data_IF_357327576691
#
_entry.id   IF_357327576691
#
_cell.length_a   1.000
_cell.length_b   1.000
_cell.length_c   1.000
_cell.angle_alpha   90.00
_cell.angle_beta   90.00
_cell.angle_gamma   90.00
#
_symmetry.space_group_name_H-M   'P 1'
#
loop_
_entity.id
_entity.type
_entity.pdbx_description
1 polymer ?
#
# COMPACT_ATOMS: atom_id res chain seq x y z
N UNK A 1 42.76 -10.73 -9.49
CA UNK A 1 41.81 -12.06 -9.04
C UNK A 1 42.40 -11.93 -7.60
N UNK A 2 41.38 -11.64 -6.52
CA UNK A 2 42.05 -11.10 -5.76
C UNK A 2 40.92 -12.41 -4.18
N UNK A 3 42.18 -13.61 -3.99
CA UNK A 3 41.95 -14.67 -3.25
C UNK A 3 41.88 -14.17 -1.89
N UNK A 4 40.84 -13.82 -1.34
CA UNK A 4 40.04 -13.82 0.11
C UNK A 4 40.21 -14.79 1.16
N UNK A 5 41.30 -15.04 2.29
CA UNK A 5 41.50 -16.19 2.98
C UNK A 5 40.57 -15.81 4.38
N UNK A 6 39.58 -17.24 4.05
CA UNK A 6 38.69 -16.75 5.00
C UNK A 6 39.28 -17.77 6.22
N UNK A 7 38.42 -17.36 7.58
CA UNK A 7 38.74 -18.05 8.69
C UNK A 7 37.82 -18.94 9.10
N UNK A 8 38.09 -20.27 9.36
CA UNK A 8 37.23 -21.25 9.84
C UNK A 8 36.46 -20.90 11.46
N UNK A 9 35.49 -20.48 11.31
CA UNK A 9 34.15 -20.88 12.32
C UNK A 9 32.79 -19.26 12.31
N UNK A 10 33.71 -18.43 11.00
CA UNK A 10 32.70 -17.36 11.27
C UNK A 10 31.37 -18.02 9.71
N UNK A 11 31.55 -18.88 9.20
CA UNK A 11 30.81 -19.25 8.08
C UNK A 11 28.79 -19.61 8.06
N UNK A 12 28.75 -19.77 8.97
CA UNK A 12 27.24 -20.20 9.57
C UNK A 12 26.08 -19.03 10.14
N UNK A 13 26.78 -17.98 9.84
CA UNK A 13 26.31 -16.54 10.09
C UNK A 13 26.26 -15.88 8.72
N UNK A 14 26.75 -15.85 8.13
CA UNK A 14 27.24 -15.23 6.70
C UNK A 14 25.40 -15.69 5.57
N UNK A 15 25.37 -16.99 5.73
CA UNK A 15 23.96 -17.43 4.35
C UNK A 15 22.49 -16.73 5.40
N UNK A 16 22.44 -16.48 6.62
CA UNK A 16 21.23 -15.44 7.14
C UNK A 16 21.49 -14.23 6.95
N UNK A 17 22.72 -13.50 6.86
CA UNK A 17 22.65 -12.12 7.00
C UNK A 17 22.98 -11.89 4.93
N UNK A 18 23.35 -12.70 4.33
CA UNK A 18 23.45 -12.49 2.42
C UNK A 18 21.91 -13.03 2.05
N UNK A 19 21.62 -13.59 3.06
CA UNK A 19 19.86 -13.79 2.43
C UNK A 19 18.64 -12.61 3.11
N UNK A 20 19.16 -11.62 4.29
CA UNK A 20 18.88 -10.81 4.21
C UNK A 20 19.22 -9.19 3.58
N UNK A 21 20.04 -9.21 3.38
CA UNK A 21 20.92 -8.29 2.28
C UNK A 21 20.57 -8.37 0.74
N UNK A 22 20.30 -9.97 0.38
CA UNK A 22 19.98 -10.19 -0.82
C UNK A 22 18.46 -9.93 -1.34
N UNK A 23 17.86 -10.10 -0.06
CA UNK A 23 16.41 -9.40 -0.06
C UNK A 23 16.42 -8.04 -0.16
N UNK A 24 16.28 -7.54 -1.01
CA UNK A 24 16.49 -5.94 -1.60
C UNK A 24 15.11 -5.72 -1.68
N UNK A 25 14.77 -4.53 -2.15
CA UNK A 25 13.13 -4.32 -1.77
C UNK A 25 12.40 -4.67 -3.32
N UNK A 26 12.86 -5.93 -4.48
CA UNK A 26 12.75 -6.19 -5.15
C UNK A 26 12.02 -8.28 -5.17
N UNK A 27 12.55 -8.69 -3.78
CA UNK A 27 11.95 -9.95 -3.64
C UNK A 27 10.60 -10.05 -3.66
N UNK A 28 9.97 -10.58 -4.78
CA UNK A 28 8.95 -11.64 -4.85
C UNK A 28 8.53 -11.70 -3.55
N UNK A 29 6.95 -11.68 -3.17
CA UNK A 29 6.54 -12.39 -2.24
C UNK A 29 6.88 -14.49 -2.69
N UNK A 30 7.20 -14.66 -3.89
CA UNK A 30 7.60 -16.23 -4.09
C UNK A 30 8.83 -16.49 -3.73
N UNK A 31 9.93 -15.54 -3.70
CA UNK A 31 11.15 -16.13 -3.33
C UNK A 31 11.41 -16.22 -1.93
N UNK A 32 10.32 -14.89 -1.41
CA UNK A 32 10.62 -15.51 0.33
C UNK A 32 10.09 -16.49 0.49
N UNK A 33 9.08 -16.84 -0.06
CA UNK A 33 8.40 -18.46 0.57
C UNK A 33 9.18 -19.39 0.45
N UNK A 34 9.77 -19.60 -0.85
CA UNK A 34 10.54 -20.40 -1.28
C UNK A 34 11.83 -20.43 -0.07
N UNK A 35 12.50 -19.47 -0.30
CA UNK A 35 13.21 -19.53 1.14
C UNK A 35 13.15 -19.95 2.18
N UNK A 36 12.24 -19.66 2.82
CA UNK A 36 11.57 -20.11 3.74
C UNK A 36 11.12 -21.31 4.03
N UNK A 37 10.95 -21.83 2.84
CA UNK A 37 10.98 -23.81 2.49
C UNK A 37 11.91 -24.20 2.31
N UNK A 38 13.11 -23.63 2.17
CA UNK A 38 14.46 -24.58 1.67
C UNK A 38 14.93 -24.05 2.74
N UNK A 39 14.70 -23.36 3.87
CA UNK A 39 15.50 -22.84 5.32
C UNK A 39 14.53 -23.65 6.30
N UNK A 40 13.50 -24.07 6.29
CA UNK A 40 12.14 -24.66 7.28
C UNK A 40 12.91 -26.56 7.09
N UNK A 41 13.15 -26.77 5.47
CA UNK A 41 13.59 -28.32 5.26
C UNK A 41 14.91 -28.11 5.55
N UNK A 42 15.71 -27.69 6.16
CA UNK A 42 17.44 -27.68 5.68
C UNK A 42 17.14 -27.96 7.56
N UNK A 43 16.16 -27.09 8.21
CA UNK A 43 16.52 -27.75 9.55
C UNK A 43 15.76 -29.10 10.25
N UNK A 44 14.73 -29.22 9.21
CA UNK A 44 13.85 -30.70 9.49
C UNK A 44 15.18 -32.09 9.19
N UNK A 45 15.46 -31.64 8.04
CA UNK A 45 16.80 -32.66 7.50
C UNK A 45 17.95 -32.85 8.66
N UNK A 46 18.26 -31.67 9.05
CA UNK A 46 19.46 -31.52 10.36
C UNK A 46 19.10 -32.27 11.27
N UNK A 47 17.75 -32.11 11.44
CA UNK A 47 17.29 -32.60 12.66
C UNK A 47 16.85 -34.23 12.78
N UNK A 48 16.80 -34.61 11.49
CA UNK A 48 16.68 -36.02 11.33
C UNK A 48 17.72 -36.89 11.06
N UNK A 49 18.82 -36.16 10.75
CA UNK A 49 20.34 -36.29 10.55
C UNK A 49 21.00 -36.84 12.05
N UNK A 50 21.44 -38.06 12.45
CA UNK A 50 21.62 -38.36 13.64
C UNK A 50 23.45 -37.55 14.08
N UNK A 51 23.52 -36.40 13.51
CA UNK A 51 24.64 -35.31 13.72
C UNK A 51 23.98 -34.67 14.57
N UNK A 52 24.69 -34.96 15.99
CA UNK A 52 24.34 -33.79 16.97
C UNK A 52 24.48 -31.81 17.04
N UNK A 53 24.11 -31.27 15.80
CA UNK A 53 24.00 -30.38 15.63
C UNK A 53 22.87 -30.03 16.45
N UNK A 54 22.65 -30.22 18.14
CA UNK A 54 21.95 -29.68 18.71
C UNK A 54 21.52 -27.84 18.18
N UNK A 55 20.24 -27.12 18.17
CA UNK A 55 19.94 -26.33 17.84
C UNK A 55 20.26 -25.79 19.21
N UNK A 56 21.62 -25.17 19.85
CA UNK A 56 21.58 -24.41 20.80
C UNK A 56 20.78 -23.49 21.06
N UNK A 57 20.15 -23.19 22.65
CA UNK A 57 19.24 -22.06 22.92
C UNK A 57 20.03 -20.85 22.05
N UNK A 58 21.10 -20.59 21.90
CA UNK A 58 21.51 -19.29 21.08
C UNK A 58 21.32 -18.97 19.81
N UNK A 59 20.94 -20.06 19.04
CA UNK A 59 20.42 -20.40 17.92
C UNK A 59 19.42 -20.37 17.58
N UNK A 60 18.40 -21.03 18.14
CA UNK A 60 17.08 -20.76 18.35
C UNK A 60 16.08 -19.28 18.68
N UNK A 61 17.35 -18.68 19.53
CA UNK A 61 16.64 -17.42 19.70
C UNK A 61 16.87 -16.25 19.07
N UNK A 62 18.36 -15.99 17.98
CA UNK A 62 18.60 -15.56 17.05
C UNK A 62 17.61 -16.33 15.84
N UNK A 63 17.18 -17.12 15.87
CA UNK A 63 15.98 -17.49 14.63
C UNK A 63 15.14 -16.48 15.29
N UNK A 64 13.98 -17.17 15.73
CA UNK A 64 13.17 -16.30 16.89
C UNK A 64 13.23 -14.68 16.82
N UNK A 65 14.22 -14.07 16.98
CA UNK A 65 14.55 -13.08 16.60
C UNK A 65 14.28 -12.40 15.40
N UNK A 66 14.96 -13.02 14.50
CA UNK A 66 14.71 -12.65 12.83
C UNK A 66 13.32 -12.66 12.76
N UNK A 67 12.63 -14.08 12.74
CA UNK A 67 11.30 -14.37 12.56
C UNK A 67 10.23 -13.16 13.25
N UNK A 68 10.44 -12.70 14.06
CA UNK A 68 10.01 -11.58 14.69
C UNK A 68 10.53 -10.22 13.72
N UNK A 69 11.70 -9.33 13.74
CA UNK A 69 12.14 -8.59 12.99
C UNK A 69 11.45 -8.89 11.12
N UNK A 70 11.91 -10.02 10.94
CA UNK A 70 10.53 -10.45 9.56
C UNK A 70 9.28 -10.43 9.42
N UNK A 71 8.65 -10.33 10.65
CA UNK A 71 7.24 -10.27 10.58
C UNK A 71 6.84 -8.21 10.85
N UNK A 72 7.93 -7.80 11.66
CA UNK A 72 7.66 -6.78 12.34
C UNK A 72 7.57 -5.70 10.25
N UNK A 73 9.05 -6.16 10.23
CA UNK A 73 8.86 -5.69 8.32
C UNK A 73 8.27 -5.89 7.56
N UNK A 74 7.04 -7.17 7.25
CA UNK A 74 6.57 -7.48 6.48
C UNK A 74 4.99 -6.84 7.00
N UNK A 75 4.26 -6.32 8.28
CA UNK A 75 3.54 -5.64 8.70
C UNK A 75 4.14 -3.93 8.27
N UNK A 76 5.02 -3.65 8.07
CA UNK A 76 5.12 -1.90 7.74
C UNK A 76 4.60 -1.93 6.29
N UNK A 77 5.92 -2.79 5.34
CA UNK A 77 5.03 -2.89 3.62
C UNK A 77 3.96 -2.83 3.73
N UNK A 78 3.36 -3.85 4.55
CA UNK A 78 1.62 -3.83 3.70
C UNK A 78 1.20 -2.55 4.34
N UNK A 79 1.38 -1.66 5.41
CA UNK A 79 0.72 -0.50 6.22
C UNK A 79 1.32 0.45 4.92
N UNK A 80 2.23 0.57 4.36
CA UNK A 80 2.72 1.83 3.22
C UNK A 80 1.98 1.66 2.21
N UNK A 81 2.00 0.11 1.62
CA UNK A 81 1.42 -0.21 0.54
C UNK A 81 -0.03 0.19 0.56
N UNK A 82 -0.99 -0.11 1.33
CA UNK A 82 -1.88 0.63 2.05
C UNK A 82 -2.40 2.22 1.98
N UNK A 83 -1.50 2.50 2.80
CA UNK A 83 -1.26 4.12 2.46
C UNK A 83 -1.22 4.75 1.13
N UNK A 84 -0.40 3.78 0.46
CA UNK A 84 0.42 4.51 -0.91
C UNK A 84 -1.04 3.98 -2.21
N UNK A 85 -1.79 3.12 -1.47
CA UNK A 85 -3.28 2.75 -2.10
C UNK A 85 -4.58 3.68 -1.94
N UNK A 86 -4.49 4.26 -0.64
CA UNK A 86 -5.27 5.09 -0.54
C UNK A 86 -5.09 6.56 -0.81
N UNK A 87 -3.86 6.66 -0.78
CA UNK A 87 -3.36 8.01 -1.31
C UNK A 87 -3.50 8.12 -2.81
N UNK A 88 -3.26 7.02 -3.54
CA UNK A 88 -3.07 7.00 -5.18
C UNK A 88 -5.02 6.90 -5.23
N UNK A 89 -5.94 6.55 -4.21
CA UNK A 89 -7.26 6.24 -4.86
C UNK A 89 -8.04 7.89 -3.88
N UNK A 90 -7.27 9.08 -3.88
CA UNK A 90 -7.89 9.73 -3.36
C UNK A 90 -7.97 11.30 -4.49
N UNK A 91 -8.72 11.97 -4.79
CA UNK A 91 -9.37 12.80 -5.74
C UNK A 91 -9.47 14.60 -4.62
N UNK A 92 -8.45 15.35 -5.22
CA UNK A 92 -9.17 16.45 -5.14
C UNK A 92 -10.24 17.21 -5.60
N UNK A 93 -11.13 17.33 -4.73
CA UNK A 93 -12.30 18.11 -5.04
C UNK A 93 -12.02 19.97 -5.28
N UNK A 94 -11.59 20.58 -6.53
CA UNK A 94 -11.56 21.53 -6.38
C UNK A 94 -13.01 22.62 -6.58
N UNK A 95 -13.36 23.30 -5.78
CA UNK A 95 -15.00 24.03 -5.23
C UNK A 95 -14.36 25.31 -6.35
N UNK A 96 -15.32 26.15 -7.02
CA UNK A 96 -15.35 27.26 -8.07
C UNK A 96 -16.79 27.76 -7.66
N UNK A 97 -16.57 28.90 -7.24
CA UNK A 97 -17.73 29.85 -7.21
C UNK A 97 -18.71 30.13 -8.09
N UNK A 98 -19.83 29.81 -7.94
CA UNK A 98 -20.89 29.81 -9.42
C UNK A 98 -21.13 31.29 -9.60
N UNK A 99 -20.69 32.75 -9.05
CA UNK A 99 -20.93 33.34 -9.63
C UNK A 99 -19.51 33.96 -10.53
N UNK A 100 -18.28 33.37 -10.16
CA UNK A 100 -16.95 33.90 -10.82
C UNK A 100 -16.91 32.90 -12.19
N UNK A 101 -17.64 31.68 -12.06
CA UNK A 101 -17.39 30.46 -13.11
C UNK A 101 -18.70 29.68 -13.35
N UNK A 102 -19.50 29.76 -14.16
CA UNK A 102 -20.39 28.53 -14.43
C UNK A 102 -19.94 27.20 -14.78
N UNK A 103 -20.06 25.74 -14.87
CA UNK A 103 -19.77 24.89 -15.63
C UNK A 103 -20.01 24.82 -17.56
N UNK A 104 -19.92 24.32 -17.98
CA UNK A 104 -20.08 24.04 -19.46
C UNK A 104 -21.64 23.50 -19.09
N UNK A 105 -22.92 23.86 -20.26
CA UNK A 105 -24.16 23.46 -20.24
C UNK A 105 -24.06 22.07 -20.01
N UNK A 106 -25.54 21.39 -19.46
CA UNK A 106 -25.79 20.33 -19.73
C UNK A 106 -24.52 18.68 -19.03
N UNK A 107 -23.11 19.54 -17.97
CA UNK A 107 -22.75 18.51 -17.53
C UNK A 107 -23.16 18.20 -16.45
N UNK A 108 -23.07 16.78 -15.50
CA UNK A 108 -23.48 16.87 -14.13
C UNK A 108 -22.56 17.36 -13.34
N UNK A 109 -22.08 17.84 -12.33
CA UNK A 109 -21.69 18.16 -11.50
C UNK A 109 -21.92 18.37 -10.29
N UNK A 110 -21.05 18.05 -8.88
CA UNK A 110 -20.89 18.08 -7.37
C UNK A 110 -21.74 19.91 -7.03
N UNK A 111 -22.62 20.05 -6.85
CA UNK A 111 -23.18 21.49 -5.82
C UNK A 111 -23.78 22.29 -4.66
N UNK A 112 -22.87 22.88 -4.25
CA UNK A 112 -23.15 23.02 -2.80
C UNK A 112 -24.41 24.49 -2.69
N UNK A 113 -25.54 24.23 -2.21
CA UNK A 113 -26.47 24.90 -2.18
C UNK A 113 -26.24 25.22 -0.72
N UNK A 114 -26.78 26.83 -0.23
CA UNK A 114 -26.91 27.54 0.71
C UNK A 114 -28.18 26.98 1.70
N UNK A 115 -27.67 25.81 2.41
CA UNK A 115 -29.32 25.19 2.78
C UNK A 115 -28.41 24.07 4.30
N UNK A 116 -28.86 24.32 5.22
CA UNK A 116 -28.11 24.00 6.39
C UNK A 116 -28.08 22.17 6.03
N UNK A 117 -28.95 21.62 5.13
CA UNK A 117 -29.68 20.11 5.82
C UNK A 117 -28.55 19.14 5.08
N UNK A 118 -27.90 19.30 3.74
CA UNK A 118 -27.63 18.43 3.15
C UNK A 118 -26.57 19.67 2.71
N UNK A 119 -24.80 19.41 2.90
CA UNK A 119 -23.86 19.92 1.93
C UNK A 119 -23.42 20.23 0.30
N UNK A 120 -23.96 19.39 0.11
CA UNK A 120 -24.00 18.58 -1.62
C UNK A 120 -24.18 17.91 -1.96
N UNK A 121 -25.09 18.19 -3.38
CA UNK A 121 -25.45 17.59 -4.02
C UNK A 121 -25.22 17.49 -5.39
N UNK A 122 -25.75 16.31 -6.62
CA UNK A 122 -25.48 16.62 -7.94
C UNK A 122 -26.50 17.08 -8.57
N UNK A 123 -25.92 18.09 -9.74
CA UNK A 123 -26.53 18.77 -9.78
C UNK A 123 -25.93 19.33 -11.64
N UNK A 124 -27.05 20.07 -12.63
CA UNK A 124 -25.93 20.75 -14.01
C UNK A 124 -27.13 22.30 -14.18
N UNK A 125 -25.80 22.76 -14.87
CA UNK A 125 -26.52 24.31 -15.07
C UNK A 125 -27.06 24.26 -17.09
N UNK A 126 -27.91 24.37 -17.25
CA UNK A 126 -28.64 24.47 -18.60
C UNK A 126 -28.03 25.49 -19.57
N UNK A 127 -27.56 26.46 -18.93
CA UNK A 127 -27.05 27.65 -19.86
C UNK A 127 -27.97 29.11 -19.02
N UNK A 128 -29.14 28.79 -18.30
CA UNK A 128 -29.45 29.73 -17.28
C UNK A 128 -30.17 29.72 -16.57
N UNK A 129 -30.23 28.90 -15.96
CA UNK A 129 -30.52 28.28 -14.34
C UNK A 129 -30.14 26.83 -14.15
N UNK A 130 -29.99 26.86 -12.62
CA UNK A 130 -29.07 25.19 -11.87
C UNK A 130 -30.46 24.46 -11.92
N UNK A 131 -30.53 23.22 -12.12
CA UNK A 131 -31.10 21.97 -11.60
C UNK A 131 -30.56 21.10 -10.66
N UNK A 132 -31.17 20.79 -9.75
CA UNK A 132 -30.86 19.52 -9.17
C UNK A 132 -32.14 19.18 -8.34
N UNK A 133 -31.81 17.65 -8.82
CA UNK A 133 -32.93 16.13 -8.58
C UNK A 133 -33.87 16.91 -9.32
N UNK A 134 -33.59 17.56 -10.82
CA UNK A 134 -35.34 17.72 -11.66
C UNK A 134 -35.76 18.68 -10.90
N UNK A 135 -34.98 19.38 -10.10
CA UNK A 135 -35.82 20.94 -9.55
C UNK A 135 -34.97 22.27 -9.85
N UNK A 136 -35.52 23.04 -9.94
CA UNK A 136 -34.74 24.30 -10.16
C UNK A 136 -34.45 24.95 -8.54
N UNK A 137 -33.13 25.52 -8.44
CA UNK A 137 -32.54 26.29 -7.21
C UNK A 137 -32.53 27.76 -7.89
N UNK A 138 -32.08 28.57 -7.31
CA UNK A 138 -31.37 29.78 -7.91
C UNK A 138 -30.18 29.84 -6.64
N UNK A 139 -29.85 29.00 -5.50
CA UNK A 139 -29.16 29.15 -3.83
C UNK A 139 -27.95 28.11 -4.47
N UNK A 140 -27.37 27.66 -5.98
CA UNK A 140 -26.06 27.22 -5.94
C UNK A 140 -25.14 28.20 -5.38
N UNK A 141 -23.95 28.29 -4.73
CA UNK A 141 -22.99 28.97 -4.32
C UNK A 141 -21.70 28.74 -5.35
N UNK A 142 -21.63 26.90 -4.90
CA UNK A 142 -20.65 26.63 -5.85
C UNK A 142 -20.31 25.48 -6.33
N UNK A 143 -19.80 24.85 -7.30
CA UNK A 143 -19.51 23.80 -8.11
C UNK A 143 -18.28 23.31 -8.12
N UNK A 144 -17.83 22.15 -8.56
CA UNK A 144 -17.17 21.16 -8.58
C UNK A 144 -17.48 20.08 -9.61
N UNK A 145 -16.22 19.75 -10.67
CA UNK A 145 -16.26 18.20 -11.42
C UNK A 145 -16.72 17.17 -10.44
N UNK A 146 -17.40 16.12 -11.67
CA UNK A 146 -17.46 14.91 -10.76
C UNK A 146 -16.09 14.53 -10.45
N UNK A 147 -15.79 13.81 -9.07
CA UNK A 147 -14.85 12.54 -8.97
C UNK A 147 -14.86 11.41 -10.15
N UNK A 148 -14.02 11.47 -10.70
CA UNK A 148 -13.71 10.30 -11.80
C UNK A 148 -13.82 8.35 -11.14
N UNK A 149 -13.93 8.65 -10.17
CA UNK A 149 -13.56 7.19 -8.59
C UNK A 149 -12.67 6.95 -9.67
N UNK A 150 -12.06 5.55 -8.86
CA UNK A 150 -11.31 4.83 -8.66
C UNK A 150 -11.03 4.06 -10.63
N UNK A 151 -9.61 4.07 -10.88
CA UNK A 151 -9.13 3.36 -11.96
C UNK A 151 -9.45 1.92 -11.42
N UNK A 152 -10.31 1.48 -12.15
CA UNK A 152 -10.49 0.10 -12.18
C UNK A 152 -9.41 -0.41 -13.27
N UNK A 153 -8.36 -1.11 -12.72
CA UNK A 153 -6.94 -1.50 -13.25
C UNK A 153 -7.55 -2.50 -14.40
N UNK A 154 -7.72 -2.77 -15.29
CA UNK A 154 -8.07 -3.37 -16.43
C UNK A 154 -6.35 -4.16 -16.97
#
# INVERSE_FOLDING_TARGET
MTTCNIVPGYEIVHPMESLMLAAEPGLGASDASECLDNWTRYFCNAAESDDDVLMTPQRVSALVHTLVAARQRARRLIAERDALKRAANTEVIRWIDASEQLPDADIDVMVKIDDESVPIWIGHHDGEVWYVDDSWHEAVTHWAEMPFGPEVAS
#
